data_IF_291531934607
#
_entry.id   IF_291531934607
#
_cell.length_a   1.000
_cell.length_b   1.000
_cell.length_c   1.000
_cell.angle_alpha   90.00
_cell.angle_beta   90.00
_cell.angle_gamma   90.00
#
_symmetry.space_group_name_H-M   'P 1'
#
loop_
_entity.id
_entity.type
_entity.pdbx_description
1 polymer ?
#
# COMPACT_ATOMS: atom_id res chain seq x y z
N UNK A 1 14.07 -7.42 8.04
CA UNK A 1 15.16 -7.78 6.95
C UNK A 1 15.59 -8.58 5.77
N UNK A 2 16.25 -8.47 4.97
CA UNK A 2 17.19 -8.60 3.62
C UNK A 2 17.77 -9.68 3.30
N UNK A 3 17.67 -10.95 2.49
CA UNK A 3 18.59 -11.49 2.34
C UNK A 3 18.60 -11.79 0.97
N UNK A 4 20.46 -11.88 0.49
CA UNK A 4 20.65 -11.42 -0.83
C UNK A 4 20.99 -13.52 -1.21
N UNK A 5 20.33 -14.05 -2.32
CA UNK A 5 20.94 -15.05 -2.66
C UNK A 5 21.44 -15.29 -3.99
N UNK A 6 21.99 -15.27 -4.20
CA UNK A 6 22.64 -15.27 -5.68
C UNK A 6 23.58 -16.73 -6.45
N UNK A 7 22.94 -17.65 -7.49
CA UNK A 7 23.30 -18.41 -8.13
C UNK A 7 23.75 -18.62 -9.43
N UNK A 8 25.52 -18.81 -8.93
CA UNK A 8 26.46 -18.47 -10.30
C UNK A 8 26.04 -19.66 -11.23
N UNK A 9 26.71 -19.49 -12.59
CA UNK A 9 26.65 -20.27 -13.59
C UNK A 9 26.83 -21.82 -13.70
N UNK A 10 27.68 -21.99 -12.58
CA UNK A 10 28.80 -23.07 -12.02
C UNK A 10 27.55 -23.84 -11.14
N UNK A 11 26.35 -23.71 -11.13
CA UNK A 11 25.71 -23.78 -9.68
C UNK A 11 26.15 -23.68 -8.23
N UNK A 12 26.85 -23.24 -8.27
CA UNK A 12 27.89 -22.48 -6.88
C UNK A 12 26.23 -21.74 -6.49
N UNK A 13 26.27 -21.79 -4.91
CA UNK A 13 25.15 -20.80 -4.48
C UNK A 13 25.90 -19.79 -3.10
N UNK A 14 25.48 -18.47 -3.08
CA UNK A 14 26.04 -17.24 -2.03
C UNK A 14 24.89 -16.97 -1.62
N UNK A 15 24.90 -16.71 0.20
CA UNK A 15 24.04 -16.62 0.76
C UNK A 15 24.86 -15.12 1.65
N UNK A 16 24.26 -13.75 1.00
CA UNK A 16 25.22 -12.28 1.04
C UNK A 16 26.54 -12.16 0.71
N UNK A 17 26.32 -12.74 -0.09
CA UNK A 17 27.76 -12.82 -0.72
C UNK A 17 29.34 -13.93 -0.57
N UNK A 18 28.44 -15.37 0.32
CA UNK A 18 29.38 -15.97 1.22
C UNK A 18 28.74 -17.32 0.22
N UNK A 19 30.22 -18.13 0.17
CA UNK A 19 29.67 -19.58 -0.65
C UNK A 19 28.61 -20.01 0.58
N UNK A 20 27.74 -20.91 -0.05
CA UNK A 20 26.48 -21.49 0.99
C UNK A 20 26.17 -22.77 0.48
N UNK A 21 25.51 -23.60 0.85
CA UNK A 21 24.75 -25.03 0.38
C UNK A 21 23.12 -24.36 0.48
N UNK A 22 22.47 -25.79 0.45
CA UNK A 22 20.63 -25.25 0.28
C UNK A 22 20.51 -25.62 1.39
N UNK A 23 21.09 -25.83 2.60
CA UNK A 23 20.56 -26.64 4.03
C UNK A 23 21.19 -24.97 4.73
N UNK A 24 22.12 -24.45 4.60
CA UNK A 24 22.01 -23.26 4.84
C UNK A 24 21.66 -22.25 4.27
N UNK A 25 21.12 -22.19 3.62
CA UNK A 25 20.60 -20.90 2.79
C UNK A 25 18.88 -21.48 3.04
N UNK A 26 18.20 -22.80 3.68
CA UNK A 26 17.03 -23.24 4.14
C UNK A 26 17.05 -22.79 5.48
N UNK A 27 18.09 -22.62 6.44
CA UNK A 27 17.98 -21.95 7.71
C UNK A 27 17.95 -20.50 7.56
N UNK A 28 18.71 -20.18 6.80
CA UNK A 28 18.74 -18.98 7.01
C UNK A 28 17.00 -17.86 6.31
N UNK A 29 16.35 -18.61 5.84
CA UNK A 29 15.09 -18.49 5.37
C UNK A 29 14.40 -18.57 6.49
N UNK A 30 14.10 -19.69 6.93
CA UNK A 30 13.27 -20.20 8.39
C UNK A 30 13.68 -19.24 9.07
N UNK A 31 15.07 -18.29 9.67
CA UNK A 31 15.59 -17.47 10.71
C UNK A 31 15.06 -16.13 9.66
N UNK A 32 14.59 -15.72 8.82
CA UNK A 32 14.36 -14.66 8.51
C UNK A 32 12.60 -14.28 8.65
N UNK A 33 11.47 -15.62 7.90
CA UNK A 33 10.65 -15.91 8.57
C UNK A 33 9.78 -15.61 9.91
N UNK A 34 11.07 -16.29 10.38
CA UNK A 34 10.56 -16.25 12.39
C UNK A 34 11.19 -14.90 12.72
N UNK A 35 11.77 -13.98 12.43
CA UNK A 35 12.47 -13.06 12.65
C UNK A 35 11.59 -11.76 12.02
N UNK A 36 10.98 -12.12 10.69
CA UNK A 36 10.26 -10.63 10.69
C UNK A 36 9.51 -10.94 9.52
N UNK A 37 7.90 -11.01 9.73
CA UNK A 37 6.78 -11.37 8.90
C UNK A 37 7.14 -10.64 7.23
N UNK A 38 7.60 -9.15 7.36
CA UNK A 38 7.95 -8.77 6.03
C UNK A 38 9.68 -9.11 5.71
N UNK A 39 10.32 -9.97 5.98
CA UNK A 39 11.68 -10.67 5.34
C UNK A 39 11.70 -10.92 3.71
N UNK A 40 12.51 -10.10 3.08
CA UNK A 40 12.15 -10.17 1.55
C UNK A 40 13.78 -10.76 1.35
N UNK A 41 13.37 -11.48 0.31
CA UNK A 41 14.85 -12.50 -0.28
C UNK A 41 15.15 -11.49 -1.86
N UNK A 42 16.46 -11.02 -1.73
CA UNK A 42 16.63 -10.70 -3.36
C UNK A 42 17.39 -11.76 -3.70
N UNK A 43 17.20 -12.37 -5.00
CA UNK A 43 17.59 -13.38 -5.71
C UNK A 43 18.13 -12.80 -7.31
N UNK A 44 19.15 -13.06 -7.20
CA UNK A 44 20.10 -12.93 -9.02
C UNK A 44 20.83 -14.68 -9.24
N UNK A 45 20.47 -14.87 -10.63
CA UNK A 45 21.13 -15.78 -11.40
C UNK A 45 21.69 -15.35 -12.23
N UNK A 46 23.51 -16.21 -12.15
CA UNK A 46 23.97 -15.94 -13.28
C UNK A 46 23.70 -16.85 -14.58
N UNK A 47 23.54 -15.89 -15.65
CA UNK A 47 23.05 -16.30 -16.75
C UNK A 47 24.36 -17.15 -17.60
N UNK A 48 24.07 -17.73 -17.55
CA UNK A 48 25.22 -19.22 -17.77
C UNK A 48 24.94 -19.92 -19.06
N UNK A 49 23.63 -20.41 -18.98
CA UNK A 49 23.04 -21.14 -20.32
C UNK A 49 21.51 -20.97 -20.39
N UNK A 50 21.36 -21.80 -21.76
CA UNK A 50 19.55 -21.21 -21.66
C UNK A 50 18.83 -22.32 -21.07
N UNK A 51 19.38 -23.05 -20.20
CA UNK A 51 18.81 -23.86 -18.81
C UNK A 51 18.95 -23.51 -17.85
N UNK A 52 17.86 -23.22 -16.66
CA UNK A 52 18.27 -23.14 -15.62
C UNK A 52 19.23 -24.01 -15.06
N UNK A 53 20.00 -23.49 -14.08
CA UNK A 53 20.97 -24.99 -12.75
C UNK A 53 19.89 -25.44 -12.25
N UNK A 54 19.73 -27.06 -11.77
CA UNK A 54 19.41 -27.65 -11.05
C UNK A 54 18.89 -26.78 -9.20
N UNK A 55 20.00 -26.08 -9.02
CA UNK A 55 20.36 -25.67 -7.53
C UNK A 55 19.13 -24.21 -7.85
N UNK A 56 19.05 -23.55 -9.09
CA UNK A 56 18.35 -22.30 -8.91
C UNK A 56 16.79 -22.68 -9.00
N UNK A 57 16.33 -23.69 -9.43
CA UNK A 57 14.78 -24.14 -8.86
C UNK A 57 14.81 -24.68 -7.40
N UNK A 58 15.69 -25.18 -6.62
CA UNK A 58 15.94 -26.29 -5.53
C UNK A 58 15.43 -24.66 -4.33
N UNK A 59 16.31 -23.69 -4.71
CA UNK A 59 16.60 -22.04 -4.34
C UNK A 59 15.31 -20.80 -4.24
N UNK A 60 14.26 -21.53 -5.44
CA UNK A 60 13.22 -21.06 -5.58
C UNK A 60 11.99 -21.65 -5.11
N UNK A 61 12.10 -22.78 -5.09
CA UNK A 61 11.15 -23.95 -4.12
C UNK A 61 11.12 -23.53 -2.66
N UNK A 62 12.43 -23.67 -2.01
CA UNK A 62 12.39 -23.33 -1.00
C UNK A 62 11.93 -21.74 -0.54
N UNK A 63 12.03 -20.55 -1.10
CA UNK A 63 11.55 -19.23 -1.06
C UNK A 63 10.38 -19.13 -1.16
N UNK A 64 9.52 -19.91 -2.01
CA UNK A 64 8.14 -20.14 -2.05
C UNK A 64 7.79 -21.31 -0.60
N UNK A 65 8.24 -22.14 -0.29
CA UNK A 65 7.59 -23.01 1.07
C UNK A 65 7.83 -22.27 1.85
N UNK A 66 8.65 -21.39 2.23
CA UNK A 66 8.95 -19.97 3.25
C UNK A 66 7.38 -18.90 3.35
N UNK A 67 7.26 -19.04 1.80
CA UNK A 67 6.38 -17.68 1.84
C UNK A 67 7.03 -16.43 2.01
N UNK A 68 7.95 -16.29 1.74
CA UNK A 68 8.75 -15.17 1.46
C UNK A 68 8.90 -14.09 -0.36
N UNK A 69 8.42 -12.87 0.59
CA UNK A 69 8.57 -12.01 -0.76
C UNK A 69 9.67 -11.99 -1.41
N UNK A 70 10.19 -12.34 -2.80
CA UNK A 70 11.10 -12.81 -3.75
C UNK A 70 10.98 -11.21 -4.58
N UNK A 71 12.46 -10.64 -4.61
CA UNK A 71 12.45 -9.46 -5.89
C UNK A 71 13.95 -9.95 -6.53
N UNK A 72 13.61 -10.31 -8.04
CA UNK A 72 14.97 -10.88 -8.86
C UNK A 72 15.72 -9.74 -9.09
N UNK A 73 16.93 -9.90 -9.34
CA UNK A 73 17.53 -9.09 -9.63
C UNK A 73 18.57 -9.47 -11.24
N UNK A 74 19.22 -8.51 -12.41
CA UNK A 74 19.49 -9.07 -13.08
C UNK A 74 20.82 -8.74 -13.39
N UNK A 75 21.55 -8.00 -12.24
CA UNK A 75 22.61 -7.85 -11.47
C UNK A 75 23.61 -8.39 -10.31
N UNK A 76 24.51 -8.82 -10.66
CA UNK A 76 25.37 -9.78 -8.94
C UNK A 76 25.30 -8.89 -7.71
N UNK A 77 24.85 -7.40 -8.21
CA UNK A 77 25.77 -6.67 -6.76
C UNK A 77 24.16 -6.24 -6.04
N UNK A 78 23.14 -7.01 -6.70
CA UNK A 78 21.48 -6.25 -6.79
C UNK A 78 21.21 -4.88 -6.78
N UNK A 79 22.34 -4.67 -7.58
CA UNK A 79 21.80 -2.79 -8.09
C UNK A 79 20.65 -2.61 -8.80
N UNK A 80 19.99 -3.25 -9.40
CA UNK A 80 18.34 -3.57 -10.05
C UNK A 80 17.45 -4.74 -9.78
N UNK A 81 15.94 -4.34 -9.79
CA UNK A 81 15.69 -5.62 -9.87
C UNK A 81 14.70 -5.72 -11.22
N UNK A 82 13.92 -7.12 -10.84
CA UNK A 82 13.28 -7.47 -12.67
C UNK A 82 12.16 -7.03 -12.75
N UNK A 83 11.12 -6.83 -13.36
CA UNK A 83 9.38 -6.33 -13.17
C UNK A 83 8.86 -7.89 -13.74
N UNK A 84 7.50 -7.78 -13.46
CA UNK A 84 6.72 -8.59 -14.18
C UNK A 84 7.10 -9.08 -15.24
N UNK A 85 7.27 -8.20 -16.09
CA UNK A 85 7.82 -7.81 -17.56
C UNK A 85 8.73 -8.60 -18.08
N UNK A 86 9.94 -8.59 -16.97
CA UNK A 86 11.41 -9.09 -17.35
C UNK A 86 12.01 -7.67 -17.74
N UNK A 87 11.84 -6.76 -17.32
CA UNK A 87 12.93 -5.40 -17.59
C UNK A 87 12.83 -5.19 -16.22
N UNK A 88 14.60 -5.05 -16.44
CA UNK A 88 15.69 -4.90 -15.36
C UNK A 88 15.69 -2.63 -14.94
N UNK A 89 15.16 -2.50 -13.69
CA UNK A 89 14.93 -1.18 -13.14
C UNK A 89 15.96 -1.30 -12.33
N UNK A 90 16.68 0.26 -12.29
CA UNK A 90 17.38 0.61 -11.09
C UNK A 90 16.93 0.76 -9.63
N UNK A 91 17.75 -0.19 -8.94
CA UNK A 91 17.17 -0.52 -7.78
C UNK A 91 17.38 0.75 -6.76
N UNK A 92 16.85 2.24 -7.01
CA UNK A 92 16.81 3.33 -6.50
C UNK A 92 16.85 3.34 -4.90
N UNK A 93 17.27 3.97 -3.95
CA UNK A 93 16.89 3.94 -2.95
C UNK A 93 14.89 4.49 -2.37
N UNK A 94 14.34 4.71 -3.42
CA UNK A 94 12.94 4.38 -3.48
C UNK A 94 12.57 3.28 -4.05
N UNK A 95 12.75 2.98 -5.12
CA UNK A 95 11.83 2.04 -5.86
C UNK A 95 11.75 0.31 -5.31
N UNK A 96 12.57 -0.03 -4.29
CA UNK A 96 13.35 -1.14 -4.49
C UNK A 96 12.94 -2.10 -2.38
N UNK A 97 11.54 -2.30 -2.36
CA UNK A 97 11.66 -2.52 -1.22
C UNK A 97 12.08 -1.26 -0.16
N UNK A 98 11.49 -0.11 -0.29
CA UNK A 98 11.92 0.55 0.93
C UNK A 98 11.32 -0.03 2.30
N UNK A 99 12.19 -0.13 2.99
CA UNK A 99 11.45 -0.16 4.41
C UNK A 99 10.78 0.09 4.58
N UNK A 100 9.02 -0.22 4.98
CA UNK A 100 8.36 0.70 4.42
C UNK A 100 8.02 2.15 5.60
N UNK A 101 8.20 3.03 5.10
CA UNK A 101 8.31 4.69 6.20
C UNK A 101 7.54 5.47 5.36
N UNK A 102 7.44 6.67 6.29
CA UNK A 102 6.22 7.65 5.82
C UNK A 102 6.87 8.57 4.29
N UNK A 103 6.44 8.32 3.48
CA UNK A 103 6.92 8.90 2.42
C UNK A 103 7.38 10.34 2.66
N UNK A 104 8.84 10.93 2.69
CA UNK A 104 8.78 12.54 1.91
C UNK A 104 7.89 13.10 1.54
N UNK A 105 7.28 14.79 2.03
CA UNK A 105 5.70 15.06 1.41
C UNK A 105 6.50 16.58 1.03
N UNK A 106 6.59 16.86 0.10
CA UNK A 106 6.51 18.52 0.02
C UNK A 106 5.98 19.53 0.99
N UNK A 107 6.62 20.06 1.44
CA UNK A 107 6.41 21.40 2.99
C UNK A 107 5.69 22.55 1.78
N UNK A 108 4.63 22.83 2.43
CA UNK A 108 3.87 23.50 1.92
C UNK A 108 2.70 24.91 2.76
N UNK A 109 2.96 25.98 2.84
CA UNK A 109 2.30 26.74 3.52
C UNK A 109 0.84 26.70 3.54
N UNK A 110 0.47 26.44 2.46
CA UNK A 110 -0.75 26.56 1.80
C UNK A 110 -1.93 24.74 1.71
N UNK A 111 -0.76 24.05 2.78
CA UNK A 111 -1.70 23.22 2.84
C UNK A 111 -3.22 22.38 2.71
N UNK A 112 -3.61 23.73 3.47
CA UNK A 112 -5.17 23.45 3.55
C UNK A 112 -5.85 23.86 2.59
N UNK A 113 -5.33 24.31 1.51
CA UNK A 113 -5.96 25.03 0.53
C UNK A 113 -5.97 24.03 -0.48
N UNK A 114 -4.64 23.30 -0.48
CA UNK A 114 -4.95 21.92 -1.24
C UNK A 114 -5.56 20.76 -0.81
N UNK A 115 -5.57 20.83 0.34
CA UNK A 115 -6.88 19.69 0.77
C UNK A 115 -7.97 19.77 0.80
N UNK A 116 -8.86 20.79 0.90
CA UNK A 116 -9.60 21.92 0.20
C UNK A 116 -10.03 21.59 -0.85
N UNK A 117 -8.75 21.73 -1.98
CA UNK A 117 -9.33 21.69 -3.47
C UNK A 117 -10.14 20.42 -3.77
N UNK A 118 -8.95 19.01 -3.21
CA UNK A 118 -8.75 17.71 -3.19
C UNK A 118 -10.20 16.98 -2.51
N UNK A 119 -10.88 17.91 -1.63
CA UNK A 119 -12.41 17.76 -0.88
C UNK A 119 -13.26 18.24 -1.33
N UNK A 120 -12.94 19.14 -2.32
CA UNK A 120 -14.02 19.51 -3.56
C UNK A 120 -14.70 19.02 -4.86
N UNK A 121 -13.12 18.41 -5.11
CA UNK A 121 -12.94 17.52 -6.36
C UNK A 121 -13.64 16.08 -6.03
N UNK A 122 -13.15 15.14 -4.67
CA UNK A 122 -13.95 14.32 -4.01
C UNK A 122 -15.19 14.53 -4.09
N UNK A 123 -16.18 15.50 -3.80
CA UNK A 123 -17.37 16.43 -3.86
C UNK A 123 -17.80 16.04 -5.38
N UNK A 124 -17.20 16.51 -6.29
CA UNK A 124 -18.03 16.49 -7.83
C UNK A 124 -17.95 14.83 -7.83
N UNK A 125 -17.22 13.99 -7.27
CA UNK A 125 -17.71 12.71 -7.67
C UNK A 125 -16.45 12.14 -7.96
N UNK A 126 -16.26 10.56 -7.77
CA UNK A 126 -14.78 9.43 -7.57
C UNK A 126 -14.22 9.84 -6.65
N UNK A 127 -12.93 9.44 -7.09
CA UNK A 127 -12.07 8.47 -5.49
C UNK A 127 -10.77 10.23 -6.26
N UNK A 128 -10.57 11.06 -5.44
CA UNK A 128 -9.11 11.74 -5.26
C UNK A 128 -7.71 11.13 -4.98
N UNK A 129 -6.74 11.35 -5.22
CA UNK A 129 -5.56 10.36 -4.40
C UNK A 129 -4.42 11.58 -4.46
N UNK A 130 -4.18 12.37 -2.98
CA UNK A 130 -2.99 13.19 -3.06
C UNK A 130 -1.90 12.21 -2.85
N UNK A 131 -1.00 12.98 -3.77
CA UNK A 131 0.31 12.50 -3.65
C UNK A 131 0.84 13.26 -2.76
N UNK A 132 2.86 12.34 -2.24
CA UNK A 132 3.34 13.68 -1.17
C UNK A 132 3.90 14.81 -1.79
N UNK A 133 4.12 14.84 -3.34
CA UNK A 133 4.24 15.78 -4.15
C UNK A 133 3.32 17.09 -3.59
N UNK A 134 2.12 16.66 -3.64
CA UNK A 134 0.76 17.43 -3.24
C UNK A 134 -0.10 18.08 -4.75
N UNK A 135 0.58 17.07 -5.84
CA UNK A 135 -0.47 16.59 -6.73
C UNK A 135 -1.64 15.92 -6.65
N UNK A 136 -2.64 15.65 -7.52
CA UNK A 136 -3.31 14.44 -6.82
C UNK A 136 -3.78 13.92 -8.57
N UNK A 137 -4.12 12.54 -8.34
CA UNK A 137 -4.69 12.03 -8.92
C UNK A 137 -6.46 12.16 -9.17
N UNK A 138 -7.13 11.63 -10.13
CA UNK A 138 -8.50 11.12 -9.80
C UNK A 138 -8.79 10.30 -10.75
N UNK A 139 -9.16 9.26 -10.00
CA UNK A 139 -10.11 8.36 -10.43
C UNK A 139 -11.11 8.13 -10.67
N UNK A 140 -11.93 8.63 -11.89
CA UNK A 140 -13.37 8.97 -12.25
C UNK A 140 -14.34 8.03 -11.13
N UNK A 141 -15.73 8.27 -11.04
CA UNK A 141 -16.67 7.38 -10.41
C UNK A 141 -17.02 6.55 -11.78
N UNK A 142 -16.67 5.26 -11.14
CA UNK A 142 -17.41 4.25 -12.30
C UNK A 142 -19.24 4.54 -12.89
N UNK A 143 -19.27 4.18 -14.32
CA UNK A 143 -20.31 4.41 -14.94
C UNK A 143 -21.53 3.20 -14.19
N UNK A 144 -23.05 3.36 -14.15
CA UNK A 144 -23.71 1.96 -13.85
C UNK A 144 -23.60 1.28 -14.39
N UNK A 145 -23.29 -0.33 -13.68
CA UNK A 145 -23.62 -1.13 -14.49
C UNK A 145 -25.03 -2.17 -13.87
N UNK A 146 -24.91 -3.46 -13.94
CA UNK A 146 -25.73 -4.37 -13.22
C UNK A 146 -24.72 -5.27 -12.57
N UNK A 147 -23.81 -5.43 -12.89
CA UNK A 147 -22.47 -6.03 -12.21
C UNK A 147 -21.94 -5.35 -11.13
N UNK A 148 -22.16 -4.49 -10.98
CA UNK A 148 -21.58 -2.98 -9.80
C UNK A 148 -22.77 -3.17 -9.12
N UNK A 149 -24.24 -3.23 -8.87
CA UNK A 149 -25.02 -3.71 -7.98
C UNK A 149 -24.60 -4.37 -6.76
N UNK A 150 -24.18 -5.52 -6.62
CA UNK A 150 -23.99 -6.51 -5.68
C UNK A 150 -22.71 -5.74 -4.56
N UNK A 151 -22.10 -4.92 -5.69
CA UNK A 151 -20.65 -4.05 -4.77
C UNK A 151 -21.55 -3.51 -4.01
N UNK A 152 -22.35 -2.07 -4.97
CA UNK A 152 -23.22 -1.15 -4.34
C UNK A 152 -24.21 -1.29 -2.88
N UNK A 153 -24.57 -2.68 -3.38
CA UNK A 153 -25.11 -2.94 -2.00
C UNK A 153 -24.88 -3.41 -0.82
N UNK A 154 -23.13 -4.03 -0.77
CA UNK A 154 -22.81 -4.13 0.22
C UNK A 154 -21.73 -2.81 0.73
N UNK A 155 -21.41 -1.48 -0.04
CA UNK A 155 -20.63 -0.68 0.25
C UNK A 155 -21.76 0.13 1.28
N UNK A 156 -23.48 0.41 1.19
CA UNK A 156 -24.44 0.91 1.52
C UNK A 156 -24.71 -0.31 2.97
N UNK A 157 -24.10 -1.13 3.16
CA UNK A 157 -24.25 -1.83 4.45
C UNK A 157 -22.92 -1.01 4.83
N UNK A 158 -22.06 -0.95 5.11
CA UNK A 158 -20.66 -0.42 5.39
C UNK A 158 -20.90 0.95 5.48
N UNK A 159 -21.37 1.92 4.86
CA UNK A 159 -21.52 3.47 4.96
C UNK A 159 -22.68 3.46 4.36
N UNK A 160 -23.90 4.14 4.90
CA UNK A 160 -25.02 4.30 4.14
C UNK A 160 -25.03 5.44 3.31
N UNK A 161 -25.55 4.82 1.98
CA UNK A 161 -25.33 6.26 0.94
C UNK A 161 -26.63 7.39 0.85
N UNK A 162 -27.74 6.88 2.00
CA UNK A 162 -28.56 7.84 2.31
C UNK A 162 -28.43 9.51 2.04
N UNK A 163 -27.25 9.23 3.00
CA UNK A 163 -26.38 10.70 3.26
C UNK A 163 -25.04 10.65 3.07
N UNK A 164 -25.03 11.48 2.28
CA UNK A 164 -23.56 11.87 1.27
C UNK A 164 -22.11 12.22 2.62
N UNK A 165 -21.24 11.08 2.94
CA UNK A 165 -20.46 11.19 3.66
C UNK A 165 -19.26 11.61 3.13
N UNK A 166 -17.92 12.29 3.97
CA UNK A 166 -16.73 12.35 3.34
C UNK A 166 -15.97 11.17 4.26
N UNK A 167 -15.24 10.81 3.57
CA UNK A 167 -14.38 9.67 4.02
C UNK A 167 -13.01 9.97 3.23
N UNK A 168 -12.41 10.32 4.13
CA UNK A 168 -10.99 9.92 4.31
C UNK A 168 -9.94 8.59 4.34
N UNK A 169 -8.62 8.36 3.76
CA UNK A 169 -8.23 7.34 3.74
C UNK A 169 -6.73 7.96 4.17
N UNK A 170 -5.94 7.15 4.75
CA UNK A 170 -4.59 6.71 5.18
C UNK A 170 -3.82 5.68 4.34
N UNK A 171 -3.42 5.88 3.17
CA UNK A 171 -2.52 4.99 2.67
C UNK A 171 -1.18 5.15 2.01
N UNK A 172 -0.69 4.69 1.50
CA UNK A 172 0.75 4.72 0.47
C UNK A 172 0.39 5.35 -0.31
N UNK A 173 0.51 6.08 -0.62
CA UNK A 173 0.46 7.16 -2.41
C UNK A 173 1.46 7.36 -2.71
N UNK A 174 2.76 6.79 -3.07
CA UNK A 174 3.97 6.79 -4.13
C UNK A 174 3.33 5.41 -4.81
N UNK A 175 3.83 5.44 -5.98
CA UNK A 175 3.67 4.68 -6.91
C UNK A 175 4.64 4.06 -7.66
N UNK A 176 5.25 3.00 -8.13
CA UNK A 176 6.26 2.77 -8.97
C UNK A 176 5.85 2.47 -10.34
N UNK A 177 5.81 4.13 -10.74
CA UNK A 177 5.61 3.60 -12.11
C UNK A 177 6.90 4.66 -12.98
N UNK A 178 7.15 4.71 -13.74
CA UNK A 178 8.03 5.82 -15.07
C UNK A 178 7.91 7.00 -14.35
N UNK A 179 9.28 7.54 -14.64
CA UNK A 179 9.12 9.14 -14.74
C UNK A 179 7.85 9.91 -15.57
N UNK A 180 7.01 10.68 -15.33
CA UNK A 180 6.59 11.38 -16.10
C UNK A 180 5.29 10.68 -16.98
N UNK A 181 5.29 9.13 -15.85
CA UNK A 181 3.85 7.89 -16.41
C UNK A 181 2.78 8.48 -15.42
N UNK A 182 1.63 9.10 -15.18
CA UNK A 182 0.23 8.80 -14.51
C UNK A 182 0.45 7.51 -14.06
N UNK A 183 0.29 7.03 -12.76
CA UNK A 183 0.13 5.86 -12.60
C UNK A 183 -1.38 5.05 -13.06
N UNK A 184 -1.13 3.60 -13.22
CA UNK A 184 -2.22 3.03 -13.80
C UNK A 184 -3.03 2.48 -12.48
N UNK A 185 -4.65 1.99 -12.61
CA UNK A 185 -5.10 1.21 -12.02
C UNK A 185 -4.28 -0.10 -10.90
N UNK A 186 -3.31 -0.87 -12.10
CA UNK A 186 -2.36 -1.84 -11.44
C UNK A 186 -1.76 -0.77 -10.15
N UNK A 187 -0.64 -0.30 -10.71
CA UNK A 187 0.08 0.55 -9.38
C UNK A 187 -0.55 0.64 -8.36
N UNK A 188 -1.53 2.06 -8.29
CA UNK A 188 -2.79 2.34 -7.77
C UNK A 188 -3.02 0.73 -6.24
N UNK A 189 -3.77 0.12 -7.45
CA UNK A 189 -4.53 -1.45 -6.18
C UNK A 189 -2.95 -2.42 -5.59
N UNK A 190 -2.04 -1.94 -6.04
CA UNK A 190 -1.03 -3.03 -5.07
C UNK A 190 -0.21 -1.63 -4.18
N UNK A 191 -0.06 -0.22 -4.38
CA UNK A 191 0.18 0.46 -3.38
C UNK A 191 -1.47 0.31 -2.00
N UNK A 192 -2.85 0.45 -2.73
CA UNK A 192 -4.06 0.49 -1.80
C UNK A 192 -4.36 -0.37 -1.99
N UNK A 193 -4.24 -1.97 -1.19
CA UNK A 193 -5.15 -3.05 -1.22
C UNK A 193 -6.62 -3.01 -0.76
N UNK A 194 -7.13 -2.08 -0.53
CA UNK A 194 -8.76 -1.30 -0.01
C UNK A 194 -9.01 -1.01 -1.02
N UNK A 195 -8.49 -0.63 -2.27
CA UNK A 195 -9.10 0.68 -3.28
C UNK A 195 -10.04 0.29 -3.86
N UNK A 196 -10.52 -1.07 -3.88
CA UNK A 196 -11.66 -1.62 -4.18
C UNK A 196 -12.49 -0.99 -3.26
N UNK A 197 -13.02 -1.04 -2.13
CA UNK A 197 -13.51 -0.71 -1.09
C UNK A 197 -14.26 1.06 -1.03
N UNK A 198 -13.19 1.64 -1.73
CA UNK A 198 -12.61 3.50 -1.40
C UNK A 198 -13.48 3.49 -3.18
N UNK A 199 -13.33 2.84 -4.52
CA UNK A 199 -13.89 2.91 -5.28
C UNK A 199 -15.29 2.41 -5.24
N UNK A 200 -15.63 1.55 -4.44
CA UNK A 200 -16.90 1.28 -4.20
C UNK A 200 -17.81 2.34 -3.46
N UNK A 201 -17.50 3.18 -2.40
CA UNK A 201 -17.90 4.17 -1.88
C UNK A 201 -17.53 5.30 -2.43
N UNK A 202 -16.97 5.70 -3.44
CA UNK A 202 -17.25 6.81 -4.27
C UNK A 202 -18.45 6.63 -5.25
N UNK A 203 -18.39 5.36 -5.67
CA UNK A 203 -19.86 5.07 -6.68
C UNK A 203 -20.84 5.29 -6.13
N UNK A 204 -21.19 4.94 -4.48
CA UNK A 204 -22.57 4.66 -4.02
C UNK A 204 -22.96 6.43 -3.44
N UNK A 205 -22.27 7.32 -4.24
CA UNK A 205 -22.04 8.78 -3.92
C UNK A 205 -20.97 9.56 -2.80
N UNK A 206 -20.46 8.73 -2.12
CA UNK A 206 -19.75 9.51 -0.77
C UNK A 206 -18.82 10.46 -1.36
N UNK A 207 -18.12 11.33 -1.00
CA UNK A 207 -16.76 12.18 -1.53
C UNK A 207 -15.68 11.04 -0.57
N UNK A 208 -14.82 10.87 -1.35
CA UNK A 208 -13.82 9.65 -1.13
C UNK A 208 -11.79 10.39 -1.42
N UNK A 209 -11.48 10.42 -0.71
CA UNK A 209 -9.83 11.06 -0.72
C UNK A 209 -9.01 10.39 0.10
N UNK A 210 -7.97 10.08 -0.30
CA UNK A 210 -6.60 9.64 -0.06
C UNK A 210 -5.51 10.60 -0.14
N UNK A 211 -4.63 10.17 1.48
CA UNK A 211 -3.53 10.93 1.37
C UNK A 211 -2.41 9.99 2.34
N UNK A 212 -1.05 10.39 2.46
CA UNK A 212 -0.13 9.62 3.53
C UNK A 212 -0.46 9.93 5.00
N UNK A 213 -0.57 10.73 5.40
CA UNK A 213 -1.00 10.50 6.56
C UNK A 213 0.06 11.21 7.79
N UNK A 214 0.63 12.04 6.35
CA UNK A 214 2.21 12.33 7.20
C UNK A 214 1.66 13.64 8.39
N UNK A 215 2.36 13.74 9.54
CA UNK A 215 2.02 14.90 10.58
C UNK A 215 1.62 16.63 9.83
N UNK A 216 2.89 16.77 9.11
CA UNK A 216 1.98 18.21 8.11
C UNK A 216 1.07 18.34 7.57
N UNK A 217 0.21 16.99 7.25
CA UNK A 217 -1.13 17.14 6.60
C UNK A 217 -2.14 16.42 7.40
N UNK A 218 -2.01 15.86 8.25
CA UNK A 218 -2.67 15.51 8.73
C UNK A 218 -4.11 15.87 9.47
N UNK A 219 -3.96 16.78 10.24
CA UNK A 219 -4.98 17.62 10.81
C UNK A 219 -6.36 18.13 9.31
N UNK A 220 -5.34 18.68 8.41
CA UNK A 220 -5.83 19.35 7.22
C UNK A 220 -6.52 18.08 6.51
N UNK A 221 -5.94 17.01 6.68
CA UNK A 221 -6.64 15.73 5.56
C UNK A 221 -7.59 15.37 6.11
N UNK A 222 -7.44 15.22 7.49
CA UNK A 222 -8.54 14.74 7.88
C UNK A 222 -10.29 15.48 8.05
N UNK A 223 -9.40 16.82 8.05
CA UNK A 223 -11.01 17.39 8.16
C UNK A 223 -12.16 17.62 7.43
N UNK A 224 -13.23 17.37 8.16
CA UNK A 224 -15.10 17.35 7.56
C UNK A 224 -15.17 15.64 7.45
N UNK A 225 -14.34 14.95 7.55
CA UNK A 225 -14.45 13.78 7.71
C UNK A 225 -15.57 12.75 7.92
N UNK A 226 -15.83 12.38 8.09
CA UNK A 226 -17.24 11.41 8.77
C UNK A 226 -16.13 9.74 9.06
N UNK A 227 -15.58 9.54 8.27
CA UNK A 227 -14.86 8.10 8.36
C UNK A 227 -13.12 8.20 8.10
N UNK A 228 -12.59 8.05 8.67
CA UNK A 228 -10.97 7.58 8.12
C UNK A 228 -10.78 6.22 8.19
N UNK A 229 -10.41 5.86 7.03
CA UNK A 229 -10.28 4.41 6.88
C UNK A 229 -8.40 4.27 6.51
N UNK A 230 -8.17 3.89 7.71
CA UNK A 230 -6.27 3.57 8.14
C UNK A 230 -5.85 2.35 7.23
N UNK A 231 -4.71 2.30 6.52
CA UNK A 231 -4.16 1.17 6.26
C UNK A 231 -2.92 0.55 7.59
N UNK A 232 -3.62 -0.40 7.36
CA UNK A 232 -2.87 -1.45 8.90
C UNK A 232 -1.55 -1.14 8.56
N UNK A 233 -0.54 -0.93 7.06
CA UNK A 233 1.19 -0.85 7.23
C UNK A 233 1.17 0.72 7.28
N UNK A 234 0.64 1.47 6.91
CA UNK A 234 0.80 3.06 7.63
C UNK A 234 0.89 3.71 8.90
N UNK A 235 -0.37 2.56 9.81
CA UNK A 235 -0.37 3.23 11.32
C UNK A 235 1.05 3.03 11.70
N UNK A 236 1.65 2.16 11.97
CA UNK A 236 3.37 2.51 12.82
C UNK A 236 4.01 3.62 12.24
N UNK A 237 3.66 3.92 11.29
CA UNK A 237 4.57 5.26 10.67
C UNK A 237 3.63 6.71 11.33
N UNK A 238 2.55 6.62 11.30
CA UNK A 238 1.96 7.90 12.03
C UNK A 238 2.57 8.02 13.23
N UNK A 239 2.66 9.59 13.48
CA UNK A 239 3.08 10.17 14.74
C UNK A 239 2.37 9.53 15.90
N UNK A 240 2.82 9.76 17.45
CA UNK A 240 1.96 8.92 18.55
C UNK A 240 0.93 10.23 18.75
N UNK A 241 -0.01 9.48 19.01
CA UNK A 241 -1.51 10.62 19.52
C UNK A 241 -2.21 10.76 17.68
N UNK A 242 -1.77 10.01 16.58
CA UNK A 242 -2.31 10.85 15.30
C UNK A 242 -3.83 10.39 15.40
N UNK A 243 -4.07 9.55 16.41
CA UNK A 243 -6.10 9.11 16.38
C UNK A 243 -6.87 10.18 16.49
N UNK A 244 -6.00 10.70 18.18
CA UNK A 244 -6.98 11.89 18.78
C UNK A 244 -6.66 13.40 17.78
N UNK A 245 -5.53 13.52 17.25
CA UNK A 245 -5.32 14.53 16.45
C UNK A 245 -6.71 14.43 15.22
N UNK A 246 -6.46 13.22 14.49
CA UNK A 246 -7.05 12.89 12.94
C UNK A 246 -8.80 13.41 14.23
N UNK A 247 -9.05 12.23 15.29
CA UNK A 247 -10.68 12.36 15.43
C UNK A 247 -10.72 13.69 15.86
N UNK A 248 -9.97 14.94 16.60
CA UNK A 248 -10.07 16.65 16.49
C UNK A 248 -10.19 16.98 15.25
N UNK A 249 -10.05 17.11 14.52
CA UNK A 249 -10.08 17.46 13.42
C UNK A 249 -11.20 17.21 12.11
N UNK A 250 -11.91 15.92 12.60
CA UNK A 250 -13.05 15.21 12.10
C UNK A 250 -14.41 15.46 12.01
N UNK A 251 -15.29 15.25 11.48
CA UNK A 251 -16.57 15.78 11.33
C UNK A 251 -17.58 14.95 12.54
N UNK A 252 -17.16 13.71 12.11
CA UNK A 252 -17.59 12.28 12.85
C UNK A 252 -16.60 11.70 13.15
N UNK A 253 -16.00 11.17 14.13
CA UNK A 253 -14.56 10.44 14.43
C UNK A 253 -14.98 9.08 14.17
N UNK A 254 -15.56 8.75 12.84
CA UNK A 254 -15.05 7.43 12.92
C UNK A 254 -13.68 6.54 12.07
N UNK A 255 -13.46 5.93 13.00
CA UNK A 255 -11.57 5.62 12.93
C UNK A 255 -11.72 3.97 12.25
N UNK A 256 -11.40 3.74 11.42
CA UNK A 256 -11.13 1.97 10.74
C UNK A 256 -10.13 1.99 10.53
N UNK A 257 -9.25 0.72 10.82
CA UNK A 257 -8.30 0.10 10.27
C UNK A 257 -8.39 -1.40 9.26
N UNK A 258 -7.90 -1.37 8.22
CA UNK A 258 -7.76 -2.28 7.04
C UNK A 258 -6.56 -2.87 7.36
N UNK A 259 -6.90 -4.31 8.18
CA UNK A 259 -5.78 -4.86 8.10
C UNK A 259 -5.41 -5.78 6.52
N UNK A 260 -4.26 -5.57 6.19
CA UNK A 260 -3.32 -5.98 4.92
C UNK A 260 -3.45 -7.58 4.90
N UNK A 261 -3.14 -7.80 6.18
CA UNK A 261 -2.79 -9.38 6.34
C UNK A 261 -4.51 -9.93 6.38
N UNK A 262 -5.50 -9.77 7.01
CA UNK A 262 -6.72 -10.64 6.81
C UNK A 262 -8.09 -10.21 6.33
N UNK A 263 -7.27 -8.55 5.70
CA UNK A 263 -8.46 -8.19 4.50
C UNK A 263 -9.54 -7.96 5.41
N UNK A 264 -9.71 -7.81 6.52
CA UNK A 264 -10.07 -6.79 7.20
C UNK A 264 -10.41 -5.68 7.68
N UNK A 265 -11.80 -5.27 7.65
CA UNK A 265 -12.07 -3.51 8.06
C UNK A 265 -12.53 -3.63 9.57
N UNK A 266 -12.00 -2.85 10.90
CA UNK A 266 -11.78 -2.91 11.74
C UNK A 266 -12.11 -1.15 12.83
N UNK A 267 -13.25 -1.00 13.46
CA UNK A 267 -13.13 0.24 14.09
C UNK A 267 -12.36 0.21 15.37
N UNK A 268 -11.25 1.09 15.24
CA UNK A 268 -10.62 1.56 16.48
C UNK A 268 -10.89 2.38 17.63
N UNK A 269 -12.21 3.35 16.46
CA UNK A 269 -13.11 4.85 17.08
C UNK A 269 -14.36 4.50 16.60
N UNK A 270 -15.16 4.68 16.92
CA UNK A 270 -16.59 5.35 16.74
C UNK A 270 -16.98 6.74 17.24
N UNK A 271 -17.95 7.07 16.76
CA UNK A 271 -18.51 8.05 17.00
C UNK A 271 -19.58 8.40 17.47
N UNK A 272 -20.43 7.52 17.84
CA UNK A 272 -21.58 6.96 18.19
C UNK A 272 -21.07 5.74 19.33
N UNK A 273 -21.93 4.71 20.28
CA UNK A 273 -22.20 4.08 20.89
C UNK A 273 -22.52 3.00 20.63
N UNK A 274 -23.17 2.71 19.36
CA UNK A 274 -23.22 1.21 18.79
C UNK A 274 -22.11 -0.04 18.48
N UNK A 275 -22.85 -1.03 18.86
CA UNK A 275 -21.73 -1.82 18.74
C UNK A 275 -21.92 -2.35 16.95
N UNK A 276 -22.81 -2.65 16.51
CA UNK A 276 -22.82 -3.64 15.12
C UNK A 276 -22.70 -2.09 13.82
N UNK A 277 -22.84 -1.39 14.31
CA UNK A 277 -22.78 -0.11 13.32
C UNK A 277 -21.95 1.42 13.72
N UNK A 278 -21.80 2.09 12.44
CA UNK A 278 -21.17 3.26 12.43
C UNK A 278 -22.42 4.11 12.72
N UNK A 279 -22.63 5.55 13.45
CA UNK A 279 -23.18 6.36 13.51
C UNK A 279 -22.32 7.65 13.47
N UNK A 280 -23.25 8.36 13.25
CA UNK A 280 -22.89 9.94 12.57
C UNK A 280 -23.93 10.84 13.14
N UNK A 281 -23.23 11.18 14.31
CA UNK A 281 -24.38 12.14 15.50
C UNK A 281 -24.32 13.72 14.47
N UNK A 282 -25.36 14.37 14.92
CA UNK A 282 -25.36 15.61 13.57
C UNK A 282 -24.37 16.80 13.79
#
# INVERSE_FOLDING_TARGET
MRLKISVLASGAMLLDGKPADLDQIDAALQAAKQSNANAQVWYYRETGAAQPPPQAMAVIQRIVNYKLKISLSSKSDFSDWVDAKGVSRPRTAEGAAAALRMPEVSSRSDIEEVLHKVRVAAAAGGLVILKPDRTHLVLPRLAESADLKTMAEQMDRMIPAATRRNIAAIAYTIFDCAPDVAPGLTEVSQAIPFLGILVGLSYIGHAVWVFEGHAAALTAGCRDADVLIVDSVMRPLLAHGWDEEAAAAMRNPNILVHDRATFRLAAIRKAGESPDRLEFPA
#
